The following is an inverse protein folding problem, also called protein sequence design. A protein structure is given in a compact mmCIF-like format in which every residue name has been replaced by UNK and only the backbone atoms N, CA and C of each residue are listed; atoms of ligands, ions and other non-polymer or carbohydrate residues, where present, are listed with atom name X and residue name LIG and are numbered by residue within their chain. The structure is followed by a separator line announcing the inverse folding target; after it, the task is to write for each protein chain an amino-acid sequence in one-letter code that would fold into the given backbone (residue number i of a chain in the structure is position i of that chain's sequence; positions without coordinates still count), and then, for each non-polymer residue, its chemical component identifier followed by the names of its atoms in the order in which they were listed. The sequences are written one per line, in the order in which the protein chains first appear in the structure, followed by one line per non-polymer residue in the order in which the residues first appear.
data_IF_110526410025
#
_entry.id   IF_110526410025
#
_cell.length_a   1.000
_cell.length_b   1.000
_cell.length_c   1.000
_cell.angle_alpha   90.00
_cell.angle_beta   90.00
_cell.angle_gamma   90.00
#
_symmetry.space_group_name_H-M   'P 1'
#
loop_
_entity.id
_entity.type
_entity.pdbx_description
1 polymer ?
#
# COMPACT_ATOMS: atom_id res chain seq x y z
N UNK A 1 8.93 1.56 12.10
CA UNK A 1 9.49 1.66 10.60
C UNK A 1 9.82 3.27 10.76
N UNK A 2 10.93 4.02 10.15
CA UNK A 2 11.13 5.17 9.94
C UNK A 2 9.79 5.83 8.97
N UNK A 3 9.54 6.83 8.86
CA UNK A 3 8.15 7.41 7.94
C UNK A 3 8.56 7.15 6.43
N UNK A 4 10.07 7.62 6.56
CA UNK A 4 10.54 7.46 5.52
C UNK A 4 10.43 5.94 4.42
N UNK A 5 10.60 5.14 5.06
CA UNK A 5 10.79 3.41 4.65
C UNK A 5 9.01 2.80 4.60
N UNK A 6 8.40 3.66 5.70
CA UNK A 6 6.93 3.66 5.49
C UNK A 6 6.22 3.87 4.09
N UNK A 7 6.66 5.08 3.87
CA UNK A 7 6.56 5.80 2.59
C UNK A 7 6.82 5.08 1.60
N UNK A 8 7.92 4.72 0.98
CA UNK A 8 8.69 3.69 -0.06
C UNK A 8 7.38 2.44 0.36
N UNK A 9 7.49 2.07 1.36
CA UNK A 9 6.42 0.94 1.19
C UNK A 9 5.32 0.85 0.56
N UNK A 10 4.46 1.84 0.81
CA UNK A 10 3.37 2.27 0.55
C UNK A 10 3.39 2.86 -0.81
N UNK A 11 4.45 3.55 -1.51
CA UNK A 11 4.33 3.95 -2.92
C UNK A 11 4.52 2.35 -3.78
N UNK A 12 5.03 1.23 -2.91
CA UNK A 12 5.68 -0.34 -3.77
C UNK A 12 4.16 -0.69 -3.65
N UNK A 13 3.63 -0.75 -2.62
CA UNK A 13 2.38 -1.32 -2.66
C UNK A 13 1.20 -0.84 -3.63
N UNK A 14 1.40 0.38 -3.76
CA UNK A 14 0.58 1.07 -4.69
C UNK A 14 0.39 0.53 -6.16
N UNK A 15 1.54 0.32 -6.31
CA UNK A 15 2.42 0.42 -8.10
C UNK A 15 1.82 -1.10 -8.00
N UNK A 16 1.90 -2.03 -7.12
CA UNK A 16 1.33 -3.48 -7.19
C UNK A 16 -0.16 -3.73 -7.71
N UNK A 17 -0.81 -2.76 -6.76
CA UNK A 17 -1.94 -2.74 -6.89
C UNK A 17 -2.56 -2.31 -8.22
N UNK A 18 -2.32 -1.16 -8.78
CA UNK A 18 -2.60 -0.75 -9.90
C UNK A 18 -1.98 -1.52 -11.39
N UNK A 19 -0.88 -1.93 -10.88
CA UNK A 19 -0.54 -3.44 -11.94
C UNK A 19 -1.41 -4.58 -12.32
N UNK A 20 -1.76 -4.89 -11.16
CA UNK A 20 -2.66 -6.01 -10.97
C UNK A 20 -4.09 -5.65 -11.13
N UNK A 21 -4.56 -4.61 -11.06
CA UNK A 21 -5.62 -3.95 -11.45
C UNK A 21 -5.97 -4.26 -12.98
N UNK A 22 -5.10 -3.53 -13.87
CA UNK A 22 -5.32 -3.46 -15.13
C UNK A 22 -5.42 -5.16 -15.96
N UNK A 23 -5.06 -6.04 -15.33
CA UNK A 23 -4.88 -7.96 -15.57
C UNK A 23 -6.53 -7.90 -15.11
N UNK A 24 -6.41 -7.63 -13.66
CA UNK A 24 -7.98 -8.28 -13.46
C UNK A 24 -9.03 -7.87 -14.19
N UNK A 25 -8.88 -6.47 -14.52
CA UNK A 25 -10.07 -6.33 -15.36
C UNK A 25 -10.53 -6.69 -16.52
N UNK A 26 -9.40 -7.23 -17.14
CA UNK A 26 -9.10 -8.25 -18.17
C UNK A 26 -9.65 -9.82 -18.13
N UNK A 27 -10.39 -9.65 -16.87
CA UNK A 27 -10.71 -10.96 -16.22
C UNK A 27 -9.90 -11.88 -15.79
N UNK A 28 -8.91 -11.55 -15.40
CA UNK A 28 -7.69 -12.75 -14.48
C UNK A 28 -8.07 -12.68 -13.23
N UNK A 29 -7.84 -14.03 -12.84
CA UNK A 29 -8.97 -14.04 -11.37
C UNK A 29 -8.09 -14.21 -10.47
N UNK A 30 -6.81 -14.31 -10.76
CA UNK A 30 -5.40 -14.81 -9.92
C UNK A 30 -4.74 -13.36 -9.57
N UNK A 31 -5.11 -12.39 -10.97
CA UNK A 31 -4.86 -11.09 -10.46
C UNK A 31 -5.65 -9.86 -9.35
N UNK A 32 -6.82 -10.36 -9.87
CA UNK A 32 -7.98 -10.26 -8.65
C UNK A 32 -7.96 -10.85 -7.35
N UNK A 33 -7.14 -11.55 -7.47
CA UNK A 33 -6.88 -12.47 -5.59
C UNK A 33 -5.42 -11.43 -5.22
N UNK A 34 -4.68 -11.26 -5.95
CA UNK A 34 -3.20 -10.68 -5.75
C UNK A 34 -3.97 -8.99 -5.08
N UNK A 35 -4.77 -8.36 -6.34
CA UNK A 35 -5.22 -7.30 -5.84
C UNK A 35 -5.92 -7.24 -4.30
N UNK A 36 -6.94 -8.11 -4.01
CA UNK A 36 -7.37 -8.40 -2.57
C UNK A 36 -6.31 -8.55 -1.26
N UNK A 37 -5.38 -9.27 -1.59
CA UNK A 37 -4.39 -9.65 -0.78
C UNK A 37 -3.55 -8.16 -0.43
N UNK A 38 -2.87 -7.47 -2.00
CA UNK A 38 -2.35 -6.36 -1.96
C UNK A 38 -3.08 -5.17 -0.94
N UNK A 39 -4.43 -5.13 -1.07
CA UNK A 39 -5.32 -4.17 -0.39
C UNK A 39 -5.39 -4.03 1.10
N UNK A 40 -5.06 -5.41 1.06
CA UNK A 40 -5.64 -5.88 2.92
C UNK A 40 -4.20 -5.53 3.69
N UNK A 41 -2.87 -5.80 2.68
CA UNK A 41 -1.45 -5.26 2.85
C UNK A 41 -1.27 -3.90 3.39
N UNK A 42 -1.95 -2.59 1.82
CA UNK A 42 -1.72 -1.74 2.30
C UNK A 42 -2.70 -0.82 3.11
N UNK A 43 -3.45 -1.54 3.66
CA UNK A 43 -4.32 -0.68 4.71
C UNK A 43 -3.98 -1.39 6.24
N UNK A 44 -2.78 -2.11 6.16
CA UNK A 44 -2.06 -2.36 7.78
C UNK A 44 -1.03 -1.00 7.66
N UNK A 45 -0.11 -0.97 6.13
CA UNK A 45 0.87 0.39 6.24
C UNK A 45 0.29 1.38 6.25
N UNK A 46 -0.69 1.65 5.74
CA UNK A 46 -1.35 2.67 5.98
C UNK A 46 -1.82 3.75 7.50
N UNK A 47 -2.42 2.46 7.97
CA UNK A 47 -2.62 3.04 9.12
C UNK A 47 -1.20 3.33 10.38
N UNK A 48 0.03 2.02 9.74
CA UNK A 48 1.72 2.63 10.63
C UNK A 48 2.11 4.01 9.94
N UNK A 49 1.35 4.30 8.69
CA UNK A 49 1.94 5.77 8.08
C UNK A 49 1.40 6.57 8.49
N UNK A 50 -0.37 7.02 9.27
CA UNK A 50 -0.62 7.43 9.33
C UNK A 50 -0.16 7.81 10.91
N UNK A 51 0.23 7.22 11.60
CA UNK A 51 0.70 7.04 12.93
C UNK A 51 2.15 7.70 13.20
N UNK A 52 2.98 7.58 12.31
CA UNK A 52 4.46 8.39 11.70
C UNK A 52 4.37 9.15 11.52
N UNK A 53 3.62 9.85 10.44
CA UNK A 53 3.20 11.11 9.81
C UNK A 53 3.13 12.20 10.92
N UNK A 54 2.09 11.60 11.84
CA UNK A 54 1.63 12.57 13.01
C UNK A 54 2.32 12.94 13.92
N UNK A 55 3.19 11.42 14.40
CA UNK A 55 4.61 12.00 15.13
C UNK A 55 5.70 12.68 14.93
N UNK A 56 5.52 12.78 13.47
CA UNK A 56 6.72 13.26 12.65
C UNK A 56 6.78 14.98 12.60
N UNK A 57 5.25 14.81 12.83
CA UNK A 57 4.49 16.66 12.36
C UNK A 57 5.03 17.48 13.66
N UNK A 58 4.34 16.46 14.77
CA UNK A 58 5.56 17.51 16.40
C UNK A 58 6.56 17.12 16.25
N UNK A 59 7.34 16.52 15.68
CA UNK A 59 8.68 16.53 15.94
C UNK A 59 9.80 18.05 15.09
N UNK A 60 9.01 18.73 13.61
CA UNK A 60 8.95 19.28 12.81
C UNK A 60 8.38 21.05 13.62
#
# INVERSE_FOLDING_TARGET
MALHETTETMKRILAEILRELEDAEKGNKAAAKRVRKATLNFAKIAKVYRKESVEAAKTA
#
